data_IF_167938307251
#
_entry.id   IF_167938307251
#
_cell.length_a   1.000
_cell.length_b   1.000
_cell.length_c   1.000
_cell.angle_alpha   90.00
_cell.angle_beta   90.00
_cell.angle_gamma   90.00
#
_symmetry.space_group_name_H-M   'P 1'
#
loop_
_entity.id
_entity.type
_entity.pdbx_description
1 polymer ?
#
# COMPACT_ATOMS: atom_id res chain seq x y z
N UNK A 1 -18.25 9.92 -10.63
CA UNK A 1 -16.73 9.69 -10.77
C UNK A 1 -16.66 8.95 -12.08
N UNK A 2 -15.76 8.77 -12.78
CA UNK A 2 -15.36 8.25 -13.79
C UNK A 2 -14.50 6.74 -13.37
N UNK A 3 -14.02 6.00 -14.41
CA UNK A 3 -13.52 5.23 -14.11
C UNK A 3 -12.02 5.14 -13.15
N UNK A 4 -11.10 6.03 -13.86
CA UNK A 4 -10.24 6.50 -13.35
C UNK A 4 -10.20 6.77 -12.22
N UNK A 5 -11.10 7.70 -12.00
CA UNK A 5 -11.05 8.87 -10.54
C UNK A 5 -11.40 7.98 -9.60
N UNK A 6 -12.66 6.79 -9.76
CA UNK A 6 -12.92 5.53 -8.77
C UNK A 6 -11.86 4.66 -8.49
N UNK A 7 -10.79 4.29 -9.53
CA UNK A 7 -9.23 3.53 -9.15
C UNK A 7 -8.21 4.51 -8.43
N UNK A 8 -7.91 5.81 -8.90
CA UNK A 8 -7.40 6.93 -8.11
C UNK A 8 -7.81 7.02 -6.76
N UNK A 9 -8.92 7.02 -6.50
CA UNK A 9 -9.34 6.82 -5.04
C UNK A 9 -9.28 5.65 -4.54
N UNK A 10 -8.99 4.39 -4.47
CA UNK A 10 -8.93 3.31 -4.15
C UNK A 10 -7.25 3.59 -3.64
N UNK A 11 -6.58 4.14 -4.91
CA UNK A 11 -4.98 4.14 -4.37
C UNK A 11 -4.53 4.84 -3.24
N UNK A 12 -5.39 6.26 -3.35
CA UNK A 12 -5.26 7.13 -1.93
C UNK A 12 -5.86 6.72 -0.94
N UNK A 13 -7.01 5.73 -0.91
CA UNK A 13 -7.40 5.33 0.23
C UNK A 13 -6.73 4.58 0.64
N UNK A 14 -5.71 3.71 0.63
CA UNK A 14 -4.99 2.73 0.72
C UNK A 14 -3.76 3.90 2.01
N UNK A 15 -2.96 4.76 1.17
CA UNK A 15 -2.28 5.87 1.56
C UNK A 15 -2.78 5.89 2.84
N UNK A 16 -3.83 6.82 2.83
CA UNK A 16 -4.72 7.32 3.84
C UNK A 16 -4.81 6.50 5.29
N UNK A 17 -5.44 5.46 4.79
CA UNK A 17 -6.00 4.88 5.61
C UNK A 17 -4.31 4.10 6.98
N UNK A 18 -3.54 3.48 6.27
CA UNK A 18 -2.26 3.51 6.92
C UNK A 18 -1.91 4.19 7.75
N UNK A 19 -1.55 5.36 6.95
CA UNK A 19 -1.19 6.49 7.49
C UNK A 19 -1.76 6.97 8.81
N UNK A 20 -3.30 7.10 8.69
CA UNK A 20 -3.97 7.45 10.16
C UNK A 20 -4.46 6.10 11.09
N UNK A 21 -3.37 4.78 10.65
CA UNK A 21 -3.43 3.99 11.33
C UNK A 21 -4.74 3.00 11.67
N UNK A 22 -5.93 3.44 10.30
CA UNK A 22 -6.95 2.31 10.06
C UNK A 22 -6.08 0.98 9.67
N UNK A 23 -5.57 0.10 9.87
CA UNK A 23 -5.03 -0.90 9.21
C UNK A 23 -6.26 -2.26 9.07
N UNK A 24 -7.16 -2.20 9.77
CA UNK A 24 -8.56 -3.20 9.09
C UNK A 24 -8.78 -2.53 8.61
N UNK A 25 -9.57 -1.13 8.16
CA UNK A 25 -9.76 -0.29 7.05
C UNK A 25 -8.56 -0.55 5.27
N UNK A 26 -7.22 -0.57 5.56
CA UNK A 26 -6.72 -1.18 4.68
C UNK A 26 -6.71 -2.61 4.39
N UNK A 27 -6.75 -3.37 5.39
CA UNK A 27 -6.71 -4.92 4.83
C UNK A 27 -8.43 -5.46 3.97
N UNK A 28 -9.46 -4.48 4.09
CA UNK A 28 -10.91 -4.42 3.94
C UNK A 28 -10.49 -4.15 2.00
N UNK A 29 -9.17 -3.18 2.25
CA UNK A 29 -9.23 -3.03 0.46
C UNK A 29 -9.05 -4.25 -0.37
N UNK A 30 -8.45 -5.17 0.20
CA UNK A 30 -7.83 -5.88 -0.21
C UNK A 30 -8.62 -7.29 0.17
N UNK A 31 -10.00 -7.31 0.45
CA UNK A 31 -10.75 -8.33 0.68
C UNK A 31 -11.05 -9.35 -0.46
N UNK A 32 -10.93 -8.83 -2.11
CA UNK A 32 -11.05 -9.76 -3.36
C UNK A 32 -9.62 -9.39 -4.18
N UNK A 33 -8.89 -9.19 -3.28
CA UNK A 33 -7.48 -9.13 -4.01
C UNK A 33 -6.23 -10.11 -2.93
N UNK A 34 -4.74 -9.89 -3.51
CA UNK A 34 -3.50 -10.35 -3.53
C UNK A 34 -2.66 -9.08 -3.12
N UNK A 35 -1.84 -9.09 -2.21
CA UNK A 35 -0.83 -8.23 -1.62
C UNK A 35 0.32 -9.17 -1.75
N UNK A 36 1.05 -8.37 -2.98
CA UNK A 36 2.61 -9.22 -2.47
C UNK A 36 3.59 -8.07 -2.93
N UNK A 37 4.70 -8.47 -2.52
CA UNK A 37 6.38 -8.16 -2.88
C UNK A 37 7.29 -8.52 -3.23
N UNK A 38 7.77 -7.64 -4.74
CA UNK A 38 8.65 -8.33 -5.28
C UNK A 38 10.01 -9.01 -4.27
N UNK A 39 10.52 -9.92 -4.91
CA UNK A 39 11.62 -10.62 -4.47
C UNK A 39 10.92 -11.60 -3.38
N UNK A 40 9.93 -11.31 -3.38
CA UNK A 40 9.62 -12.43 -1.57
C UNK A 40 7.98 -13.18 -2.32
N UNK A 41 8.34 -14.46 -1.59
CA UNK A 41 7.35 -15.80 -2.18
C UNK A 41 6.25 -15.41 -1.76
N UNK A 42 6.06 -15.06 -0.57
CA UNK A 42 4.32 -14.84 0.41
C UNK A 42 3.40 -13.94 -0.59
N UNK A 43 2.29 -14.37 -0.79
CA UNK A 43 0.76 -13.58 -1.17
C UNK A 43 0.30 -13.93 -0.54
N UNK A 44 -0.21 -12.94 0.39
CA UNK A 44 -1.48 -12.16 1.28
C UNK A 44 -2.41 -12.30 0.33
N UNK A 45 -3.73 -13.46 0.69
CA UNK A 45 -5.10 -13.31 0.02
C UNK A 45 -6.35 -12.66 1.12
N UNK A 46 -7.20 -11.54 1.00
CA UNK A 46 -8.04 -11.12 1.59
C UNK A 46 -7.83 -10.55 2.61
N UNK A 47 -8.85 -9.82 3.61
CA UNK A 47 -9.25 -9.79 4.86
C UNK A 47 -7.76 -10.21 5.96
N UNK A 48 -7.96 -11.51 6.54
CA UNK A 48 -7.59 -11.57 7.41
C UNK A 48 -5.97 -11.75 7.19
N UNK A 49 -5.71 -12.07 6.00
CA UNK A 49 -4.13 -12.44 5.59
C UNK A 49 -3.01 -10.96 5.62
N UNK A 50 -3.84 -9.90 4.57
CA UNK A 50 -2.93 -9.11 4.68
C UNK A 50 -3.07 -8.16 5.65
N UNK A 51 -4.00 -8.16 6.70
CA UNK A 51 -4.81 -8.09 8.19
C UNK A 51 -3.09 -8.23 8.73
N UNK A 52 -2.76 -9.34 9.20
CA UNK A 52 -1.85 -10.11 9.39
C UNK A 52 -0.13 -9.49 9.04
N UNK A 53 -0.17 -9.02 8.03
CA UNK A 53 1.36 -8.95 7.56
C UNK A 53 1.44 -7.33 7.95
N UNK A 54 0.29 -6.67 8.14
CA UNK A 54 -0.09 -5.58 8.92
C UNK A 54 0.49 -5.31 10.22
N UNK A 55 0.30 -6.23 10.88
CA UNK A 55 0.96 -6.48 12.36
C UNK A 55 2.38 -6.08 13.11
N UNK A 56 3.24 -6.02 11.48
CA UNK A 56 4.87 -5.74 11.76
C UNK A 56 4.49 -3.82 11.84
N UNK A 57 4.15 -2.83 11.73
CA UNK A 57 4.00 -1.91 11.72
C UNK A 57 3.63 -1.40 13.17
N UNK A 58 4.63 -0.53 13.48
CA UNK A 58 4.94 0.29 14.57
C UNK A 58 4.41 1.20 14.85
N UNK A 59 2.92 1.20 16.17
CA UNK A 59 2.25 2.71 16.13
C UNK A 59 2.48 3.87 17.07
N UNK A 60 2.84 4.44 16.91
CA UNK A 60 2.67 5.47 18.72
C UNK A 60 1.41 6.57 18.30
N UNK A 61 1.10 5.93 19.80
CA UNK A 61 -0.56 6.58 19.84
C UNK A 61 -1.77 6.44 18.68
N UNK A 62 -1.70 4.95 18.53
CA UNK A 62 -2.40 4.78 17.15
C UNK A 62 -2.20 5.01 15.46
N UNK A 63 -1.33 5.60 15.73
CA UNK A 63 -0.52 5.82 14.26
C UNK A 63 0.60 5.87 13.89
N UNK A 64 1.20 5.45 12.79
CA UNK A 64 2.32 4.99 12.39
C UNK A 64 3.48 5.92 12.24
N UNK A 65 3.05 7.43 11.98
CA UNK A 65 3.68 8.38 12.10
C UNK A 65 4.41 8.86 10.62
N UNK A 66 3.55 8.10 9.60
CA UNK A 66 3.70 7.80 8.02
C UNK A 66 3.28 9.17 7.35
N UNK A 67 3.68 9.43 6.28
CA UNK A 67 3.06 10.02 4.98
C UNK A 67 3.35 9.15 4.13
N UNK A 68 2.49 8.43 3.39
CA UNK A 68 2.42 8.11 2.39
C UNK A 68 2.26 8.73 0.85
N UNK A 69 3.49 9.11 0.23
CA UNK A 69 3.02 10.36 -0.90
C UNK A 69 2.71 9.49 -1.94
N UNK A 70 2.14 9.35 -2.89
CA UNK A 70 2.05 8.73 -4.01
C UNK A 70 2.17 10.07 -5.38
N UNK A 71 2.81 9.18 -6.43
CA UNK A 71 2.81 10.57 -7.41
C UNK A 71 3.10 9.70 -8.86
N UNK A 72 3.32 10.19 -9.79
CA UNK A 72 3.19 9.70 -11.17
C UNK A 72 2.53 8.22 -11.42
N UNK A 73 1.52 8.62 -11.15
CA UNK A 73 -0.06 7.78 -11.16
C UNK A 73 -0.58 7.49 -12.83
N UNK A 74 -0.27 6.10 -13.23
CA UNK A 74 -0.91 6.12 -14.56
C UNK A 74 -1.66 4.67 -14.65
N UNK A 75 -3.26 5.20 -15.44
CA UNK A 75 -4.09 4.02 -14.91
C UNK A 75 -4.05 3.91 -16.41
N UNK A 76 -4.71 2.30 -16.70
CA UNK A 76 -5.00 1.97 -17.86
C UNK A 76 -6.23 0.93 -17.62
N UNK A 77 -7.74 2.08 -18.42
CA UNK A 77 -8.83 1.39 -18.28
C UNK A 77 -9.42 1.46 -19.59
N UNK A 78 -10.04 0.76 -20.16
CA UNK A 78 -10.33 0.19 -21.54
C UNK A 78 -12.20 0.69 -21.91
N UNK A 79 -12.72 0.81 -20.50
CA UNK A 79 -14.01 0.51 -20.41
C UNK A 79 -14.80 -1.22 -19.98
N UNK A 80 -13.90 -1.89 -20.10
CA UNK A 80 -13.87 -3.63 -19.27
C UNK A 80 -13.70 -3.40 -18.17
N UNK A 81 -14.24 -4.65 -17.92
CA UNK A 81 -14.45 -4.48 -16.03
C UNK A 81 -12.95 -4.80 -15.42
N UNK A 82 -11.67 -4.49 -16.04
CA UNK A 82 -10.36 -4.82 -15.52
C UNK A 82 -9.65 -3.65 -16.17
N UNK A 83 -8.63 -2.92 -14.93
CA UNK A 83 -8.10 -2.46 -14.92
C UNK A 83 -6.70 -2.39 -14.57
N UNK A 84 -5.50 -1.58 -14.96
CA UNK A 84 -4.22 -1.86 -14.30
C UNK A 84 -3.73 0.00 -13.58
N UNK A 85 -2.76 -0.11 -12.76
CA UNK A 85 -2.64 1.12 -12.37
C UNK A 85 -0.54 0.88 -12.02
N UNK A 86 0.06 2.12 -12.29
CA UNK A 86 1.17 2.17 -11.58
C UNK A 86 1.34 3.60 -11.38
N UNK A 87 1.84 3.26 -9.86
CA UNK A 87 2.38 4.88 -9.04
C UNK A 87 3.86 4.37 -8.64
N UNK A 88 4.45 5.69 -8.43
CA UNK A 88 5.07 5.92 -7.16
C UNK A 88 4.86 6.07 -6.08
N UNK A 89 5.46 5.28 -4.87
CA UNK A 89 5.38 5.76 -3.58
C UNK A 89 6.52 5.83 -2.70
N UNK A 90 6.34 7.24 -1.81
CA UNK A 90 7.18 7.29 -0.80
C UNK A 90 7.00 7.83 0.18
N UNK A 91 7.42 6.91 1.36
CA UNK A 91 7.27 6.79 2.75
C UNK A 91 8.10 7.82 2.99
N UNK A 92 7.21 9.03 4.06
CA UNK A 92 8.52 9.65 5.02
C UNK A 92 7.57 9.53 6.59
N UNK A 93 8.63 10.18 7.18
CA UNK A 93 7.91 9.44 8.75
C UNK A 93 9.00 10.15 9.72
N UNK A 94 8.37 10.75 10.94
CA UNK A 94 8.76 11.79 11.88
C UNK A 94 8.30 11.27 13.20
N UNK A 95 8.81 11.03 14.10
CA UNK A 95 8.79 10.55 15.19
C UNK A 95 9.44 11.55 16.83
N UNK A 96 8.81 11.25 17.76
CA UNK A 96 9.17 12.46 18.69
C UNK A 96 10.39 12.63 18.64
N UNK A 97 11.36 11.41 18.54
CA UNK A 97 12.97 11.13 18.70
C UNK A 97 13.26 11.88 17.17
N UNK A 98 12.77 11.57 16.02
CA UNK A 98 13.35 11.60 14.98
C UNK A 98 12.89 12.38 14.09
N UNK A 99 13.24 14.11 13.51
CA UNK A 99 12.93 14.49 12.40
C UNK A 99 12.91 13.98 11.40
N UNK A 100 11.65 14.76 10.36
CA UNK A 100 11.01 13.91 9.02
C UNK A 100 11.95 13.30 8.25
N UNK A 101 11.98 12.79 7.92
CA UNK A 101 13.29 11.83 7.04
C UNK A 101 12.05 10.41 6.08
N UNK A 102 12.61 10.70 4.50
CA UNK A 102 12.11 9.70 3.55
C UNK A 102 12.86 8.40 4.39
N UNK A 103 11.96 7.11 4.43
CA UNK A 103 11.97 5.81 4.89
C UNK A 103 12.31 5.19 3.75
N UNK A 104 11.46 4.50 3.04
CA UNK A 104 11.19 4.14 1.80
C UNK A 104 10.51 4.52 0.24
N UNK A 105 11.42 4.36 -0.71
CA UNK A 105 10.25 4.45 -2.12
C UNK A 105 10.72 3.66 -3.23
N UNK A 106 9.08 3.23 -3.75
CA UNK A 106 9.52 2.64 -4.49
C UNK A 106 8.37 2.70 -5.77
N UNK A 107 7.61 1.24 -6.10
CA UNK A 107 6.64 1.48 -7.02
C UNK A 107 5.27 0.60 -6.73
N UNK A 108 4.63 0.89 -7.20
CA UNK A 108 3.07 -0.26 -7.18
C UNK A 108 2.31 -0.21 -8.13
N UNK A 109 2.19 -1.47 -8.59
CA UNK A 109 2.18 -2.40 -9.95
C UNK A 109 0.72 -3.04 -9.41
N UNK A 110 -0.76 -2.38 -9.73
CA UNK A 110 -1.78 -2.28 -9.57
C UNK A 110 -2.64 -2.86 -10.36
N UNK A 111 -3.28 -3.83 -10.16
CA UNK A 111 -4.80 -4.77 -10.74
C UNK A 111 -5.87 -4.60 -9.76
N UNK A 112 -7.07 -3.80 -10.81
CA UNK A 112 -8.20 -3.61 -10.23
C UNK A 112 -9.54 -4.77 -11.48
N UNK A 113 -10.49 -4.82 -10.41
CA UNK A 113 -11.66 -5.62 -11.29
C UNK A 113 -12.92 -4.82 -10.70
N UNK A 114 -14.29 -4.79 -11.75
CA UNK A 114 -15.64 -3.90 -11.34
C UNK A 114 -16.17 -5.18 -10.51
N UNK A 115 -17.07 -5.22 -9.95
CA UNK A 115 -18.37 -6.19 -10.15
C UNK A 115 -19.14 -5.37 -9.51
N UNK A 116 -20.20 -5.62 -10.00
CA UNK A 116 -21.91 -5.16 -9.56
C UNK A 116 -21.47 -3.20 -9.55
N UNK A 117 -20.87 -3.02 -10.91
CA UNK A 117 -20.66 -1.75 -10.91
C UNK A 117 -19.39 -1.03 -9.75
N UNK A 118 -18.63 -1.55 -8.93
CA UNK A 118 -17.82 -0.93 -7.90
C UNK A 118 -16.67 -1.56 -8.21
N UNK A 119 -15.60 -0.46 -8.68
CA UNK A 119 -14.42 -1.03 -8.36
C UNK A 119 -13.30 -1.90 -7.18
N UNK A 120 -12.87 -2.54 -6.82
CA UNK A 120 -11.85 -3.27 -6.48
C UNK A 120 -10.60 -3.64 -6.79
N UNK A 121 -9.47 -3.76 -5.54
CA UNK A 121 -8.38 -3.88 -6.16
C UNK A 121 -8.56 -5.31 -6.31
N UNK A 122 -7.48 -5.96 -7.44
CA UNK A 122 -7.27 -7.48 -7.61
C UNK A 122 -6.28 -8.19 -7.12
N UNK A 123 -4.77 -7.07 -7.56
CA UNK A 123 -3.57 -7.32 -6.78
C UNK A 123 -2.83 -6.08 -6.89
N UNK A 124 -1.96 -6.27 -5.49
CA UNK A 124 -0.82 -5.06 -5.96
C UNK A 124 0.65 -5.71 -5.73
N UNK A 125 1.18 -5.29 -6.05
CA UNK A 125 2.36 -5.84 -6.36
C UNK A 125 3.68 -4.48 -5.66
N UNK A 126 4.24 -4.49 -4.66
CA UNK A 126 4.68 -3.72 -4.29
C UNK A 126 6.61 -3.63 -4.94
N UNK A 127 6.92 -2.58 -5.26
CA UNK A 127 7.99 -2.88 -5.75
C UNK A 127 9.00 -2.17 -4.92
N UNK A 128 10.24 -2.61 -4.42
CA UNK A 128 10.86 -1.32 -3.62
C UNK A 128 11.93 -1.04 -4.47
N UNK A 129 12.28 0.35 -4.34
CA UNK A 129 13.64 0.85 -4.90
C UNK A 129 14.58 1.54 -4.13
N UNK A 130 14.48 2.32 -3.28
CA UNK A 130 15.22 2.86 -2.15
C UNK A 130 14.98 2.48 -0.56
N UNK A 131 15.90 2.12 -0.24
CA UNK A 131 15.15 1.96 1.45
C UNK A 131 16.34 2.66 2.22
N UNK A 132 15.66 3.60 3.36
CA UNK A 132 15.98 4.09 4.35
C UNK A 132 16.38 3.31 5.76
N UNK A 133 16.04 4.31 6.61
CA UNK A 133 15.37 3.41 7.86
C UNK A 133 14.35 3.35 7.86
N UNK A 134 14.16 1.61 8.31
CA UNK A 134 12.61 1.70 8.69
C UNK A 134 12.58 1.06 10.19
N UNK A 135 13.53 1.23 10.85
CA UNK A 135 13.41 0.48 12.27
C UNK A 135 12.54 0.65 13.18
N UNK A 136 11.90 2.21 12.58
CA UNK A 136 10.96 2.92 13.63
C UNK A 136 9.60 2.89 12.53
N UNK A 137 9.40 2.26 11.55
CA UNK A 137 8.33 1.89 10.97
C UNK A 137 7.37 0.15 10.90
N UNK A 138 8.47 -0.53 10.82
CA UNK A 138 8.14 -1.70 10.83
C UNK A 138 9.55 -2.89 12.09
N UNK A 139 8.55 -3.70 12.84
CA UNK A 139 9.30 -4.61 13.59
C UNK A 139 10.11 -6.02 12.80
N UNK A 140 11.24 -5.76 12.91
CA UNK A 140 12.64 -6.62 11.98
C UNK A 140 11.78 -8.06 12.07
N UNK A 141 12.46 -8.48 10.82
CA UNK A 141 11.70 -9.70 10.06
C UNK A 141 10.62 -9.63 9.56
N UNK A 142 9.56 -8.96 10.08
CA UNK A 142 7.90 -8.82 9.73
C UNK A 142 7.62 -7.79 8.66
N UNK A 143 7.75 -8.23 6.94
CA UNK A 143 7.06 -7.16 6.26
C UNK A 143 8.07 -6.32 5.43
N UNK A 144 9.10 -6.42 5.95
CA UNK A 144 10.48 -5.59 5.48
C UNK A 144 10.81 -5.70 4.48
N UNK A 145 10.13 -5.42 2.88
CA UNK A 145 11.51 -5.52 1.91
C UNK A 145 12.93 -5.60 1.95
N UNK A 146 13.27 -7.24 1.55
CA UNK A 146 14.90 -6.50 1.46
C UNK A 146 14.95 -6.13 0.01
N UNK A 147 16.21 -5.42 -0.23
CA UNK A 147 17.05 -4.42 -0.87
C UNK A 147 17.07 -5.64 -1.88
N UNK A 148 16.63 -5.44 -3.16
CA UNK A 148 16.79 -6.11 -4.31
C UNK A 148 18.38 -5.67 -5.25
#
# INVERSE_FOLDING_TARGET
>A
MDDGEQIRALIHAYAERIDGGDLDGLAELFADATWRSQGRPEVFRGVEQVRRMYKGVILYDGRPCTKHVITNVSIVCDGSDAATARSYFTVLQATPELPLQPIIAGSYHDEFARADGVWRFSDRLIIVDLVGDLSRHMRSGEGIPERT
#
